data_IF_311613906084
#
_entry.id   IF_311613906084
#
_cell.length_a   1.000
_cell.length_b   1.000
_cell.length_c   1.000
_cell.angle_alpha   90.00
_cell.angle_beta   90.00
_cell.angle_gamma   90.00
#
_symmetry.space_group_name_H-M   'P 1'
#
loop_
_entity.id
_entity.type
_entity.pdbx_description
1 polymer ?
#
# COMPACT_ATOMS: atom_id res chain seq x y z
N UNK A 1 -79.89 2.85 51.42
CA UNK A 1 -79.50 2.91 50.00
C UNK A 1 -77.82 4.14 50.02
N UNK A 2 -77.08 3.73 50.63
CA UNK A 2 -75.96 4.67 50.46
C UNK A 2 -74.65 4.11 50.35
N UNK A 3 -74.70 2.91 51.26
CA UNK A 3 -73.04 2.76 51.95
C UNK A 3 -72.00 1.98 51.08
N UNK A 4 -72.45 1.19 49.84
CA UNK A 4 -71.93 0.06 48.98
C UNK A 4 -71.27 0.92 47.41
N UNK A 5 -71.66 1.95 47.21
CA UNK A 5 -70.72 2.77 46.16
C UNK A 5 -69.87 3.66 46.54
N UNK A 6 -69.86 4.47 48.10
CA UNK A 6 -68.75 4.37 48.43
C UNK A 6 -67.62 3.83 49.28
N UNK A 7 -67.77 2.68 49.25
CA UNK A 7 -66.53 1.28 49.81
C UNK A 7 -66.10 1.30 48.30
N UNK A 8 -66.76 1.30 47.03
CA UNK A 8 -66.26 1.01 45.38
C UNK A 8 -65.57 2.00 45.07
N UNK A 9 -65.82 3.08 45.03
CA UNK A 9 -64.94 4.01 44.81
C UNK A 9 -63.94 4.71 45.49
N UNK A 10 -63.62 4.49 47.01
CA UNK A 10 -62.28 4.54 47.82
C UNK A 10 -61.46 3.21 47.30
N UNK A 11 -62.19 2.00 47.09
CA UNK A 11 -60.78 0.81 46.59
C UNK A 11 -60.44 1.44 45.73
N UNK A 12 -61.21 2.13 44.29
CA UNK A 12 -60.91 2.51 42.70
C UNK A 12 -59.37 3.63 43.10
N UNK A 13 -60.00 4.57 44.22
CA UNK A 13 -59.17 5.74 44.22
C UNK A 13 -57.53 4.93 44.91
N UNK A 14 -57.55 4.29 45.90
CA UNK A 14 -56.54 3.41 46.79
C UNK A 14 -55.96 2.52 45.13
N UNK A 15 -56.57 1.95 44.43
CA UNK A 15 -56.03 0.94 43.44
C UNK A 15 -55.12 2.00 42.61
N UNK A 16 -55.94 3.24 41.84
CA UNK A 16 -55.45 4.27 41.28
C UNK A 16 -53.33 5.07 41.93
N UNK A 17 -54.24 5.10 42.97
CA UNK A 17 -52.88 5.71 43.96
C UNK A 17 -51.89 5.07 44.05
N UNK A 18 -51.86 3.16 44.26
CA UNK A 18 -50.78 2.50 44.30
C UNK A 18 -50.40 2.52 42.98
N UNK A 19 -51.25 2.86 41.90
CA UNK A 19 -50.33 2.30 40.36
C UNK A 19 -49.75 3.28 39.80
N UNK A 20 -49.18 4.63 41.31
CA UNK A 20 -48.31 5.57 40.41
C UNK A 20 -46.91 4.67 41.37
N UNK A 21 -46.11 4.50 39.89
CA UNK A 21 -45.10 3.72 40.57
C UNK A 21 -44.08 4.65 39.19
N UNK A 22 -43.34 5.62 39.76
CA UNK A 22 -42.26 5.76 39.29
C UNK A 22 -42.56 6.75 37.89
N UNK A 23 -43.03 7.77 37.96
CA UNK A 23 -42.58 9.48 37.72
C UNK A 23 -41.10 10.14 37.93
N UNK A 24 -40.21 9.28 37.50
CA UNK A 24 -38.72 10.17 37.38
C UNK A 24 -37.90 9.33 36.27
N UNK A 25 -38.62 9.41 35.10
CA UNK A 25 -37.74 10.03 34.01
C UNK A 25 -36.33 10.58 33.92
N UNK A 26 -34.97 10.32 34.65
CA UNK A 26 -34.14 10.87 34.23
C UNK A 26 -34.14 10.98 32.72
N UNK A 27 -33.67 12.18 32.47
CA UNK A 27 -33.20 12.26 30.85
C UNK A 27 -32.14 11.33 30.34
N UNK A 28 -31.95 10.21 29.92
CA UNK A 28 -30.92 9.14 29.25
C UNK A 28 -30.82 10.31 28.09
N UNK A 29 -29.68 10.88 28.28
CA UNK A 29 -28.80 11.64 27.08
C UNK A 29 -27.99 10.30 26.80
N UNK A 30 -28.41 10.03 25.57
CA UNK A 30 -27.59 8.61 24.67
C UNK A 30 -27.04 9.61 24.02
N UNK A 31 -25.47 9.61 24.11
CA UNK A 31 -24.79 10.45 22.83
C UNK A 31 -24.62 9.30 22.20
N UNK A 32 -25.18 9.44 21.52
CA UNK A 32 -25.38 8.77 19.80
C UNK A 32 -23.85 9.38 19.12
N UNK A 33 -22.68 8.71 19.58
CA UNK A 33 -21.47 9.56 19.50
C UNK A 33 -21.38 9.57 17.72
N UNK A 34 -21.92 9.46 16.59
CA UNK A 34 -22.06 9.08 15.20
C UNK A 34 -23.04 9.54 14.52
N UNK A 35 -24.32 9.72 14.95
CA UNK A 35 -25.29 10.23 14.02
C UNK A 35 -26.15 11.16 13.89
N UNK A 36 -25.99 11.76 13.12
CA UNK A 36 -26.91 13.39 13.04
C UNK A 36 -28.50 12.72 12.77
N UNK A 37 -29.40 12.28 13.65
CA UNK A 37 -30.56 12.00 13.51
C UNK A 37 -31.39 13.48 12.80
N UNK A 38 -31.65 13.82 11.68
CA UNK A 38 -32.02 14.84 11.54
C UNK A 38 -33.97 14.01 10.71
N UNK A 39 -34.51 14.57 11.43
CA UNK A 39 -36.24 14.38 11.08
C UNK A 39 -36.38 13.87 9.42
N UNK A 40 -36.39 12.20 9.78
CA UNK A 40 -36.94 11.39 8.14
C UNK A 40 -35.18 11.16 7.47
N UNK A 41 -34.56 11.47 8.14
CA UNK A 41 -32.77 10.44 7.27
C UNK A 41 -31.86 9.93 8.15
N UNK A 42 -31.57 9.14 8.64
CA UNK A 42 -30.77 8.61 9.49
C UNK A 42 -29.44 8.02 7.91
N UNK A 43 -28.84 8.99 7.94
CA UNK A 43 -27.33 9.47 7.26
C UNK A 43 -26.33 8.24 8.16
N UNK A 44 -25.99 7.09 8.12
CA UNK A 44 -24.52 6.94 8.87
C UNK A 44 -23.35 7.76 8.32
N UNK A 45 -22.55 8.23 9.46
CA UNK A 45 -21.54 9.04 8.71
C UNK A 45 -20.31 8.16 8.55
N UNK A 46 -20.05 7.27 9.01
CA UNK A 46 -19.40 5.98 8.77
C UNK A 46 -19.21 4.83 7.74
N UNK A 47 -19.92 5.57 6.54
CA UNK A 47 -19.69 4.44 5.58
C UNK A 47 -18.82 4.48 5.11
N UNK A 48 -16.73 4.14 5.60
CA UNK A 48 -16.00 4.32 4.32
C UNK A 48 -16.21 4.01 2.92
N UNK A 49 -15.69 5.01 1.89
CA UNK A 49 -15.54 4.47 0.55
C UNK A 49 -14.72 3.53 0.19
N UNK A 50 -15.20 2.06 -0.14
CA UNK A 50 -14.15 0.97 -0.66
C UNK A 50 -13.18 1.67 -1.92
N UNK A 51 -12.15 1.50 -1.57
CA UNK A 51 -11.26 1.98 -2.35
C UNK A 51 -10.53 0.30 -3.20
N UNK A 52 -11.02 0.26 -4.56
CA UNK A 52 -10.30 -0.54 -5.08
C UNK A 52 -9.20 -0.35 -5.48
N UNK A 53 -7.87 -1.38 -4.54
CA UNK A 53 -6.49 -1.23 -5.08
C UNK A 53 -6.48 -2.41 -6.54
N UNK A 54 -6.48 -1.49 -7.57
CA UNK A 54 -5.75 -2.15 -8.46
C UNK A 54 -4.32 -2.15 -8.58
N UNK A 55 -3.82 -3.30 -8.79
CA UNK A 55 -2.59 -3.66 -9.01
C UNK A 55 -1.85 -3.01 -10.32
N UNK A 56 -0.91 -1.61 -10.03
CA UNK A 56 0.07 -0.83 -10.86
C UNK A 56 0.96 -1.96 -11.96
N UNK A 57 0.84 -1.42 -13.26
CA UNK A 57 1.71 -2.32 -13.49
C UNK A 57 3.18 -1.72 -13.40
N UNK A 58 4.44 -2.02 -13.47
CA UNK A 58 6.06 -1.63 -13.49
C UNK A 58 6.49 -0.09 -14.10
N UNK A 59 5.12 0.11 -15.32
CA UNK A 59 5.22 1.02 -16.04
C UNK A 59 4.14 2.28 -15.47
N UNK A 60 3.03 2.10 -15.06
CA UNK A 60 2.18 3.04 -14.17
C UNK A 60 2.57 3.19 -12.96
N UNK A 61 3.98 2.70 -12.05
CA UNK A 61 4.13 3.46 -10.72
C UNK A 61 5.60 4.22 -11.14
N UNK A 62 6.47 3.90 -12.59
CA UNK A 62 7.07 4.46 -13.17
C UNK A 62 6.57 5.52 -13.29
N UNK A 63 5.65 6.02 -14.15
CA UNK A 63 4.93 6.78 -14.70
C UNK A 63 4.59 8.26 -13.16
N UNK A 64 3.72 7.37 -12.40
CA UNK A 64 3.54 7.91 -11.14
C UNK A 64 4.57 8.55 -10.22
N UNK A 65 5.93 7.89 -10.66
CA UNK A 65 6.65 8.50 -9.65
C UNK A 65 7.73 9.81 -10.59
N UNK A 66 6.95 9.36 -11.66
CA UNK A 66 7.84 10.43 -12.58
C UNK A 66 7.11 11.98 -12.34
N UNK A 67 5.86 11.91 -12.18
CA UNK A 67 4.74 13.34 -12.18
C UNK A 67 4.74 13.42 -10.43
N UNK A 68 5.07 12.81 -9.18
CA UNK A 68 5.13 12.85 -7.80
C UNK A 68 6.41 13.82 -7.81
N UNK A 69 7.36 12.75 -8.35
CA UNK A 69 9.10 13.73 -8.44
C UNK A 69 9.05 14.36 -9.88
N UNK A 70 7.81 15.23 -10.09
CA UNK A 70 8.83 16.13 -11.25
C UNK A 70 10.20 17.03 -11.05
N UNK A 71 10.15 17.49 -10.17
CA UNK A 71 10.96 18.65 -9.55
C UNK A 71 12.38 17.62 -9.42
N UNK A 72 13.01 16.53 -9.06
CA UNK A 72 14.05 15.16 -9.25
C UNK A 72 13.87 15.23 -10.37
N UNK A 73 12.93 15.25 -11.32
CA UNK A 73 13.75 14.92 -12.64
C UNK A 73 13.79 15.94 -13.43
N UNK A 74 13.45 17.27 -13.21
CA UNK A 74 13.96 18.46 -13.72
C UNK A 74 15.17 18.55 -13.51
N UNK A 75 15.64 18.82 -12.36
CA UNK A 75 16.83 19.10 -11.50
C UNK A 75 18.01 18.00 -12.08
N UNK A 76 17.90 16.67 -12.52
CA UNK A 76 18.39 15.70 -12.81
C UNK A 76 19.20 15.80 -14.24
N UNK A 77 18.05 16.55 -15.08
CA UNK A 77 18.22 16.44 -16.51
C UNK A 77 19.73 17.20 -16.87
N UNK A 78 20.44 16.53 -17.16
CA UNK A 78 21.58 17.19 -17.83
C UNK A 78 22.07 16.97 -19.44
N UNK A 79 20.73 16.69 -20.12
CA UNK A 79 20.84 15.90 -21.58
C UNK A 79 20.46 17.08 -22.19
N UNK A 80 21.44 17.39 -23.49
CA UNK A 80 21.34 18.02 -23.95
C UNK A 80 21.46 19.70 -23.83
N UNK A 81 22.68 20.08 -23.37
CA UNK A 81 23.27 21.06 -22.56
C UNK A 81 23.86 21.78 -23.63
N UNK A 82 23.83 21.50 -25.01
CA UNK A 82 24.12 22.54 -25.93
C UNK A 82 23.70 21.53 -26.87
N UNK A 83 23.11 22.34 -27.73
CA UNK A 83 22.24 22.19 -29.15
C UNK A 83 23.04 22.75 -30.52
N UNK A 84 23.18 22.05 -31.15
CA UNK A 84 23.84 22.38 -32.77
C UNK A 84 22.87 22.87 -33.57
N UNK A 85 22.25 23.94 -33.92
CA UNK A 85 21.35 23.50 -35.37
C UNK A 85 21.68 23.23 -36.33
N UNK A 86 20.51 23.08 -37.10
CA UNK A 86 21.51 22.62 -38.50
C UNK A 86 21.71 24.15 -39.47
N UNK A 87 21.02 24.99 -38.90
CA UNK A 87 20.78 26.40 -39.88
C UNK A 87 22.30 27.33 -39.59
N UNK A 88 23.45 26.85 -38.38
CA UNK A 88 24.12 27.33 -37.62
C UNK A 88 24.17 28.09 -36.55
N UNK A 89 25.30 27.91 -35.39
CA UNK A 89 24.80 28.22 -34.03
C UNK A 89 25.10 27.54 -32.86
N UNK A 90 25.44 27.71 -31.87
CA UNK A 90 25.56 27.13 -30.39
C UNK A 90 24.20 28.01 -29.82
N UNK A 91 23.09 26.68 -29.11
CA UNK A 91 22.17 27.53 -28.73
C UNK A 91 22.52 26.61 -27.31
N UNK A 92 23.03 27.03 -25.80
CA UNK A 92 23.17 26.81 -24.61
C UNK A 92 21.96 26.42 -23.42
N UNK A 93 21.77 25.45 -23.37
CA UNK A 93 20.79 25.76 -21.96
C UNK A 93 21.11 26.03 -20.26
N UNK A 94 21.17 26.66 -19.91
CA UNK A 94 21.79 27.12 -18.66
C UNK A 94 21.49 26.69 -17.78
N UNK A 95 19.72 26.17 -17.39
CA UNK A 95 19.39 25.56 -16.81
C UNK A 95 19.80 24.29 -16.29
N UNK A 96 20.07 23.44 -17.60
CA UNK A 96 20.92 21.96 -17.62
C UNK A 96 22.51 22.13 -16.97
N UNK A 97 22.89 23.08 -17.55
CA UNK A 97 24.50 23.12 -17.28
C UNK A 97 24.40 24.06 -15.87
N UNK A 98 23.33 24.28 -14.77
CA UNK A 98 23.80 24.80 -13.48
C UNK A 98 23.35 23.28 -12.75
N UNK A 99 21.99 22.54 -13.71
CA UNK A 99 21.65 21.29 -12.73
C UNK A 99 23.31 20.24 -12.86
N UNK A 100 23.70 20.05 -14.24
CA UNK A 100 25.08 19.48 -14.03
C UNK A 100 25.82 20.15 -12.72
N UNK A 101 26.54 21.34 -12.54
CA UNK A 101 27.30 21.52 -11.64
C UNK A 101 26.62 21.59 -9.96
N UNK A 102 24.89 21.64 -10.29
CA UNK A 102 25.14 22.43 -8.73
C UNK A 102 24.78 21.35 -8.17
N UNK A 103 25.02 21.41 -6.85
CA UNK A 103 24.88 20.24 -5.77
C UNK A 103 23.44 19.88 -5.69
N UNK A 104 22.43 20.68 -5.78
CA UNK A 104 20.78 19.82 -5.91
C UNK A 104 20.58 18.87 -7.41
N UNK A 105 21.29 19.34 -8.36
CA UNK A 105 20.90 18.59 -9.31
C UNK A 105 22.01 17.42 -9.11
N UNK A 106 23.31 17.25 -8.55
CA UNK A 106 23.96 15.91 -8.19
C UNK A 106 23.07 14.81 -7.23
N UNK A 107 22.68 15.70 -6.24
CA UNK A 107 21.53 14.45 -5.41
C UNK A 107 20.25 14.13 -5.99
N UNK A 108 19.86 15.08 -6.85
CA UNK A 108 18.89 14.48 -8.09
C UNK A 108 18.88 13.57 -9.11
N UNK A 109 19.79 13.27 -9.64
CA UNK A 109 20.21 12.52 -10.21
C UNK A 109 21.00 10.79 -9.33
N UNK A 110 21.45 11.25 -8.25
CA UNK A 110 21.57 9.95 -7.56
C UNK A 110 20.45 9.51 -6.82
N UNK A 111 19.04 9.99 -6.62
CA UNK A 111 17.49 9.83 -6.66
C UNK A 111 17.44 9.00 -7.96
N UNK A 112 17.21 9.72 -9.13
CA UNK A 112 16.79 9.22 -10.09
C UNK A 112 16.66 7.89 -10.20
N UNK A 113 18.66 7.86 -10.32
CA UNK A 113 19.60 6.25 -10.37
C UNK A 113 18.63 5.33 -9.67
N UNK A 114 18.40 5.48 -8.27
CA UNK A 114 17.69 5.06 -7.33
C UNK A 114 16.61 4.61 -7.84
N UNK A 115 15.22 4.91 -8.18
CA UNK A 115 14.17 5.06 -8.65
C UNK A 115 14.43 4.27 -10.02
N UNK A 116 15.29 4.38 -11.20
CA UNK A 116 15.66 3.27 -11.94
C UNK A 116 15.99 2.06 -12.08
N UNK A 117 16.64 1.81 -10.57
CA UNK A 117 16.62 1.04 -9.79
C UNK A 117 15.80 -0.02 -9.66
N UNK A 118 14.50 1.10 -8.65
CA UNK A 118 13.66 0.50 -8.26
C UNK A 118 12.42 -0.29 -9.77
N UNK A 119 12.18 0.50 -10.83
CA UNK A 119 11.62 0.24 -11.83
C UNK A 119 11.92 -0.92 -12.52
N UNK A 120 13.40 -1.20 -12.79
CA UNK A 120 14.22 -2.47 -13.47
C UNK A 120 13.99 -3.44 -12.24
N UNK A 121 13.64 -3.11 -11.14
CA UNK A 121 13.43 -4.12 -10.11
C UNK A 121 11.98 -4.78 -10.31
N UNK A 122 11.34 -3.60 -10.28
CA UNK A 122 9.83 -4.01 -10.56
C UNK A 122 9.38 -5.01 -11.96
N UNK A 123 10.37 -4.42 -12.73
CA UNK A 123 10.21 -4.88 -14.02
C UNK A 123 10.43 -6.95 -13.87
N UNK A 124 11.37 -7.11 -12.82
CA UNK A 124 11.84 -8.17 -12.68
C UNK A 124 10.95 -9.04 -11.99
N UNK A 125 10.01 -8.21 -10.82
CA UNK A 125 9.41 -9.21 -10.25
C UNK A 125 7.68 -9.11 -10.73
N UNK A 126 7.70 -8.68 -12.07
CA UNK A 126 6.58 -8.40 -12.86
C UNK A 126 6.78 -10.23 -13.61
N UNK A 127 7.60 -10.57 -14.45
CA UNK A 127 8.18 -11.84 -15.03
C UNK A 127 8.49 -12.60 -13.98
N UNK A 128 9.33 -12.68 -13.35
CA UNK A 128 9.48 -13.77 -12.17
C UNK A 128 8.59 -14.65 -11.49
N UNK A 129 8.16 -13.14 -10.67
CA UNK A 129 7.24 -13.50 -9.27
C UNK A 129 5.91 -14.72 -10.35
N UNK A 130 5.14 -14.94 -11.02
CA UNK A 130 4.35 -15.66 -11.74
C UNK A 130 4.65 -16.94 -12.20
N UNK A 131 6.20 -16.91 -12.81
CA UNK A 131 7.03 -17.96 -12.92
C UNK A 131 7.06 -18.61 -11.77
N UNK A 132 8.20 -18.14 -10.40
CA UNK A 132 8.24 -18.82 -9.36
C UNK A 132 6.60 -20.01 -8.38
N UNK A 133 5.65 -18.46 -8.84
CA UNK A 133 4.52 -19.18 -8.43
C UNK A 133 3.63 -20.76 -8.71
N UNK A 134 4.05 -20.39 -10.41
CA UNK A 134 3.56 -21.91 -10.75
C UNK A 134 4.75 -22.77 -10.75
N UNK A 135 5.63 -22.70 -11.41
CA UNK A 135 6.48 -23.73 -11.14
C UNK A 135 7.34 -24.31 -10.32
N UNK A 136 7.20 -23.56 -9.01
CA UNK A 136 7.77 -23.33 -7.74
C UNK A 136 6.43 -23.97 -6.38
N UNK A 137 7.28 -25.27 -6.17
CA UNK A 137 6.86 -25.76 -4.94
C UNK A 137 6.18 -25.46 -3.60
N UNK A 138 6.80 -24.38 -3.35
CA UNK A 138 7.56 -23.24 -2.41
C UNK A 138 6.14 -22.15 -2.28
N UNK A 139 5.79 -22.23 -1.20
CA UNK A 139 5.31 -21.46 -0.24
C UNK A 139 5.95 -20.56 0.60
N UNK A 140 4.88 -19.15 1.34
CA UNK A 140 5.32 -18.16 2.15
C UNK A 140 6.71 -17.65 2.08
N UNK A 141 7.71 -18.12 3.42
CA UNK A 141 8.67 -17.56 3.46
C UNK A 141 9.73 -18.10 2.86
N UNK A 142 9.75 -19.54 2.30
CA UNK A 142 10.51 -20.30 1.75
C UNK A 142 10.93 -19.61 0.10
N UNK A 143 9.61 -19.80 -0.26
CA UNK A 143 9.21 -18.81 -1.88
C UNK A 143 9.85 -17.53 -1.73
N UNK A 144 9.79 -16.50 -0.39
CA UNK A 144 10.14 -15.32 -0.60
C UNK A 144 11.86 -14.90 -0.39
N UNK A 145 12.53 -15.69 0.21
CA UNK A 145 14.01 -15.87 0.42
C UNK A 145 14.27 -16.97 -1.08
N UNK A 146 13.99 -17.69 -1.38
CA UNK A 146 14.42 -18.49 -3.06
C UNK A 146 14.38 -17.28 -4.01
N UNK A 147 12.95 -16.76 -4.29
CA UNK A 147 13.12 -15.27 -4.87
C UNK A 147 14.05 -14.51 -4.88
N UNK A 148 14.24 -14.12 -3.63
CA UNK A 148 15.34 -13.22 -3.35
C UNK A 148 17.03 -13.63 -3.67
N UNK A 149 17.39 -14.63 -3.77
CA UNK A 149 18.38 -15.17 -3.48
C UNK A 149 19.27 -15.82 -4.86
N UNK A 150 17.61 -16.34 -6.30
CA UNK A 150 17.91 -16.74 -7.48
C UNK A 150 17.78 -15.30 -8.39
N UNK A 151 17.33 -14.84 -8.02
CA UNK A 151 16.86 -13.43 -8.82
C UNK A 151 17.67 -13.35 -10.12
N UNK A 152 17.09 -13.44 -11.48
CA UNK A 152 17.90 -13.36 -11.74
C UNK A 152 18.00 -11.44 -12.53
N UNK A 153 18.78 -11.39 -13.91
CA UNK A 153 18.97 -9.97 -13.82
C UNK A 153 17.97 -9.78 -14.93
N UNK A 154 17.89 -8.64 -14.97
CA UNK A 154 16.64 -8.37 -15.98
C UNK A 154 16.96 -8.73 -17.46
N UNK A 155 18.45 -8.35 -17.96
CA UNK A 155 19.17 -8.52 -19.26
C UNK A 155 18.50 -9.72 -19.48
N UNK A 156 19.15 -10.76 -18.69
CA UNK A 156 18.74 -12.54 -18.73
C UNK A 156 17.53 -12.76 -19.07
N UNK A 157 16.51 -12.57 -18.35
CA UNK A 157 15.51 -12.44 -18.48
C UNK A 157 14.56 -11.93 -19.87
N UNK A 158 14.76 -11.06 -20.41
CA UNK A 158 14.61 -10.43 -21.68
C UNK A 158 15.22 -11.06 -22.74
N UNK A 159 16.49 -11.83 -22.74
CA UNK A 159 17.43 -12.44 -23.69
C UNK A 159 16.84 -14.13 -23.77
N UNK A 160 16.15 -14.91 -22.90
CA UNK A 160 15.92 -15.95 -22.64
C UNK A 160 14.04 -16.42 -22.68
N UNK A 161 14.28 -17.61 -23.46
CA UNK A 161 13.25 -18.05 -23.49
C UNK A 161 12.26 -18.28 -22.27
N UNK A 162 10.83 -18.93 -22.46
CA UNK A 162 10.08 -18.94 -21.24
C UNK A 162 10.35 -20.74 -20.96
N UNK A 163 10.86 -21.19 -22.07
CA UNK A 163 11.69 -22.70 -21.76
C UNK A 163 12.73 -22.79 -20.85
N UNK A 164 13.54 -21.79 -21.09
CA UNK A 164 15.22 -22.06 -20.65
C UNK A 164 14.84 -21.13 -19.30
N UNK A 165 13.48 -20.09 -19.05
CA UNK A 165 13.54 -19.83 -17.54
C UNK A 165 12.83 -20.43 -16.47
N UNK A 166 12.54 -21.59 -17.67
CA UNK A 166 11.82 -22.57 -16.13
C UNK A 166 12.72 -23.91 -15.88
N UNK A 167 13.25 -24.00 -17.36
CA UNK A 167 14.81 -24.46 -17.03
C UNK A 167 15.61 -24.41 -15.42
N UNK A 168 15.95 -22.91 -15.67
CA UNK A 168 16.53 -22.19 -15.00
C UNK A 168 15.98 -22.44 -13.50
N UNK A 169 14.64 -22.26 -13.15
CA UNK A 169 13.94 -22.28 -12.27
C UNK A 169 14.27 -23.83 -11.45
N UNK A 170 14.05 -24.66 -12.44
CA UNK A 170 14.11 -25.60 -11.73
C UNK A 170 15.49 -26.51 -10.90
N UNK A 171 16.43 -26.30 -12.13
CA UNK A 171 17.37 -25.69 -11.19
C UNK A 171 17.97 -25.05 -10.00
N UNK A 172 17.34 -23.91 -10.03
CA UNK A 172 17.45 -23.13 -9.14
C UNK A 172 16.93 -23.99 -7.96
N UNK A 173 15.82 -23.94 -8.18
CA UNK A 173 15.19 -24.95 -6.54
C UNK A 173 15.56 -26.11 -6.44
N UNK A 174 16.09 -27.49 -6.93
CA UNK A 174 17.27 -28.03 -7.07
C UNK A 174 18.13 -27.57 -5.61
N UNK A 175 19.01 -26.77 -5.87
CA UNK A 175 20.15 -26.57 -5.67
C UNK A 175 19.42 -25.88 -4.01
N UNK A 176 18.40 -25.09 -4.09
CA UNK A 176 17.99 -24.14 -3.50
C UNK A 176 16.97 -25.43 -1.88
N UNK A 177 16.49 -26.84 -2.55
CA UNK A 177 16.32 -27.56 -1.34
C UNK A 177 17.51 -28.41 -0.67
N UNK A 178 19.29 -28.34 -1.60
CA UNK A 178 19.72 -28.84 -0.76
C UNK A 178 20.37 -27.60 0.18
N UNK A 179 20.22 -26.63 0.55
CA UNK A 179 20.61 -25.71 1.49
C UNK A 179 19.74 -24.86 1.79
N UNK A 180 18.60 -24.73 2.09
CA UNK A 180 17.35 -24.67 2.60
C UNK A 180 18.27 -23.69 3.79
N UNK A 181 18.84 -24.63 4.99
CA UNK A 181 18.89 -23.98 6.01
C UNK A 181 20.03 -22.97 6.00
N UNK A 182 20.92 -22.70 4.92
CA UNK A 182 22.19 -22.17 4.78
C UNK A 182 21.56 -20.88 4.09
N UNK A 183 20.79 -20.95 3.41
CA UNK A 183 20.29 -19.67 2.80
C UNK A 183 19.06 -18.68 3.48
N UNK A 184 18.58 -19.53 4.47
CA UNK A 184 17.79 -19.38 6.06
C UNK A 184 18.55 -18.62 6.47
N UNK A 185 19.81 -18.91 7.02
CA UNK A 185 20.47 -18.15 7.96
C UNK A 185 21.18 -16.96 7.21
N UNK A 186 21.45 -16.93 6.39
CA UNK A 186 22.31 -15.91 5.29
C UNK A 186 21.01 -14.69 5.09
N UNK A 187 19.53 -15.06 4.90
CA UNK A 187 19.24 -13.53 4.39
C UNK A 187 18.08 -13.41 6.34
N UNK A 188 18.20 -14.12 7.43
CA UNK A 188 17.95 -13.58 8.52
C UNK A 188 18.32 -12.21 8.65
N UNK A 189 17.17 -11.21 9.05
CA UNK A 189 17.78 -9.93 9.02
C UNK A 189 19.00 -10.29 10.38
N UNK A 190 20.37 -9.92 10.87
CA UNK A 190 20.78 -9.85 11.96
C UNK A 190 20.10 -9.09 12.98
N UNK A 191 19.48 -10.26 13.72
CA UNK A 191 18.55 -9.67 14.82
C UNK A 191 19.82 -9.74 15.94
N UNK A 192 20.35 -8.55 16.03
CA UNK A 192 21.25 -7.96 17.26
C UNK A 192 20.62 -7.75 18.47
N UNK A 193 20.73 -9.17 19.19
CA UNK A 193 20.19 -8.94 20.83
C UNK A 193 19.13 -7.75 21.16
N UNK A 194 17.78 -7.46 20.16
CA UNK A 194 16.61 -7.09 20.53
C UNK A 194 15.99 -7.87 21.53
N UNK A 195 16.13 -7.88 22.90
CA UNK A 195 15.36 -7.75 23.95
C UNK A 195 14.68 -7.52 23.94
N UNK A 196 12.78 -7.84 23.37
CA UNK A 196 11.64 -7.19 23.33
C UNK A 196 11.34 -6.48 24.75
#
# INVERSE_FOLDING_TARGET
>A
MVRIGFLSLLFFCVYFSFNRQGLFAYPTEFYHQDTIAKKGSQKDTLRLDTVSIKRKSAADKWEEKKEEYKSIFFWGDTKNMVTLPHQGGIAVNLNKLYNKFSRKGRNSRKLQRQFEKEYQQDLIREEWYPLTQEYSKLSGDSLRKFRIYYEPSLKWLRENDRYEKIAYIHLCLTNYLDSVDIIHRRLQFPMGNAKL
#
